data_IF_824166282184
#
_entry.id   IF_824166282184
#
_cell.length_a   1.000
_cell.length_b   1.000
_cell.length_c   1.000
_cell.angle_alpha   90.00
_cell.angle_beta   90.00
_cell.angle_gamma   90.00
#
_symmetry.space_group_name_H-M   'P 1'
#
loop_
_entity.id
_entity.type
_entity.pdbx_description
1 polymer ?
#
# COMPACT_ATOMS: atom_id res chain seq x y z
N UNK A 1 7.23 1.67 -7.36
CA UNK A 1 6.02 0.89 -7.03
C UNK A 1 6.73 0.85 -5.27
N UNK A 2 5.89 1.09 -4.21
CA UNK A 2 6.59 1.00 -2.85
C UNK A 2 6.57 0.03 -2.32
N UNK A 3 7.14 -0.16 -1.50
CA UNK A 3 6.97 -1.42 -0.09
C UNK A 3 6.57 -1.02 0.85
N UNK A 4 5.63 -1.47 1.41
CA UNK A 4 5.06 -1.12 2.30
C UNK A 4 5.02 -2.62 3.42
N UNK A 5 5.18 -2.27 5.02
CA UNK A 5 5.03 -3.00 6.00
C UNK A 5 4.38 -3.28 6.65
N UNK A 6 3.46 -4.41 6.35
CA UNK A 6 2.70 -4.47 7.32
C UNK A 6 2.70 -4.66 9.09
N UNK A 7 2.27 -4.63 9.76
CA UNK A 7 1.96 -4.38 11.39
C UNK A 7 2.53 -6.20 11.76
N UNK A 8 2.21 -6.61 11.47
CA UNK A 8 2.47 -8.05 11.14
C UNK A 8 4.02 -8.68 10.76
N UNK A 9 4.62 -7.34 10.29
CA UNK A 9 6.07 -7.73 9.54
C UNK A 9 5.93 -8.20 8.23
N UNK A 10 4.92 -8.95 7.22
CA UNK A 10 4.91 -8.43 6.00
C UNK A 10 5.09 -7.58 5.21
N UNK A 11 5.63 -7.62 3.94
CA UNK A 11 5.87 -7.05 3.19
C UNK A 11 5.29 -6.75 1.88
N UNK A 12 4.17 -5.87 1.30
CA UNK A 12 3.84 -5.94 0.49
C UNK A 12 4.38 -4.85 -0.53
N UNK A 13 3.84 -5.01 -1.71
CA UNK A 13 4.71 -3.97 -2.67
C UNK A 13 3.65 -3.55 -3.41
N UNK A 14 3.34 -2.28 -3.92
CA UNK A 14 2.17 -1.86 -4.03
C UNK A 14 2.19 -0.68 -5.13
N UNK A 15 1.81 0.17 -6.08
CA UNK A 15 1.89 1.39 -6.41
C UNK A 15 0.73 2.42 -6.35
N UNK A 16 -0.11 2.08 -5.44
CA UNK A 16 -1.15 2.91 -4.25
C UNK A 16 0.11 3.78 -3.55
N UNK A 17 -0.71 5.01 -3.79
CA UNK A 17 0.60 6.15 -3.05
C UNK A 17 0.41 6.19 -1.70
N UNK A 18 1.41 6.82 -0.99
CA UNK A 18 1.28 6.58 0.81
C UNK A 18 0.58 7.90 1.16
N UNK A 19 0.57 9.02 0.44
CA UNK A 19 -0.36 10.25 0.69
C UNK A 19 -1.58 10.29 1.03
N UNK A 20 -1.87 10.97 2.61
CA UNK A 20 -3.02 10.81 3.50
C UNK A 20 -3.19 9.34 4.40
N UNK A 21 -2.09 8.63 4.48
CA UNK A 21 -1.95 7.47 5.25
C UNK A 21 -1.05 7.87 6.55
N UNK A 22 -1.58 7.49 7.32
CA UNK A 22 -0.23 7.58 8.64
C UNK A 22 0.93 6.40 8.26
N UNK A 23 1.96 6.65 7.45
CA UNK A 23 2.97 5.97 7.81
C UNK A 23 4.55 6.90 7.58
N UNK A 24 5.35 6.14 7.77
CA UNK A 24 6.61 6.48 8.05
C UNK A 24 7.05 6.05 6.76
N UNK A 25 7.73 7.06 5.70
CA UNK A 25 8.33 6.24 4.80
C UNK A 25 9.88 7.00 4.43
N UNK A 26 10.87 5.74 4.31
CA UNK A 26 12.36 5.67 4.15
C UNK A 26 12.89 5.87 2.56
N UNK A 27 14.01 6.52 2.03
CA UNK A 27 13.98 5.95 0.90
C UNK A 27 15.52 5.08 1.07
N UNK A 28 15.67 3.90 0.34
CA UNK A 28 16.81 3.02 0.45
C UNK A 28 17.67 3.22 -0.50
N UNK A 29 18.80 2.95 -0.94
CA UNK A 29 20.00 3.09 -1.43
C UNK A 29 19.59 1.93 -2.61
N UNK A 30 18.96 2.70 -3.66
CA UNK A 30 18.69 2.79 -5.08
C UNK A 30 17.72 2.73 -5.41
N UNK A 31 17.09 3.79 -4.54
CA UNK A 31 15.58 4.39 -5.31
C UNK A 31 14.19 3.67 -4.65
N UNK A 32 14.38 2.99 -4.56
CA UNK A 32 12.92 2.27 -3.35
C UNK A 32 12.64 2.83 -2.36
N UNK A 33 11.80 3.23 -2.29
CA UNK A 33 10.95 3.58 -1.27
C UNK A 33 10.48 2.91 -0.09
N UNK A 34 10.32 2.55 0.89
CA UNK A 34 9.95 1.58 2.07
C UNK A 34 9.04 2.79 3.13
N UNK A 35 7.49 1.96 3.29
CA UNK A 35 6.59 2.81 4.39
C UNK A 35 6.42 1.94 5.30
N UNK A 36 6.11 2.23 6.53
CA UNK A 36 5.59 1.40 7.75
C UNK A 36 4.36 2.30 8.29
N UNK A 37 3.09 1.25 8.23
CA UNK A 37 2.27 1.84 8.94
C UNK A 37 2.50 2.36 10.71
N UNK A 38 1.93 3.44 10.95
CA UNK A 38 2.09 4.27 12.26
C UNK A 38 0.46 3.63 13.05
N UNK A 39 0.01 3.01 12.10
CA UNK A 39 -1.92 2.36 13.26
C UNK A 39 -2.11 1.94 12.03
N UNK A 40 -3.06 0.70 13.02
CA UNK A 40 -3.72 -0.26 12.36
C UNK A 40 -4.84 0.15 11.71
N UNK A 41 -5.31 1.89 12.00
CA UNK A 41 -6.45 2.12 10.62
C UNK A 41 -5.82 2.46 9.78
N UNK A 42 -4.31 2.94 9.73
CA UNK A 42 -3.76 3.14 8.28
C UNK A 42 -3.22 1.93 7.56
N UNK A 43 -2.91 0.90 8.06
CA UNK A 43 -2.84 -0.54 7.30
C UNK A 43 -4.09 -0.79 6.50
N UNK A 44 -5.39 -0.76 7.38
CA UNK A 44 -6.80 -1.76 7.81
C UNK A 44 -6.38 -0.11 6.10
N UNK A 45 -6.94 1.20 5.88
CA UNK A 45 -7.34 1.64 4.75
C UNK A 45 -6.49 1.34 3.61
N UNK A 46 -5.46 1.15 3.77
CA UNK A 46 -4.32 0.52 2.69
C UNK A 46 -4.92 -0.54 2.06
N UNK A 47 -4.63 -1.64 2.58
CA UNK A 47 -5.60 -2.69 2.35
C UNK A 47 -7.11 -2.63 1.74
N UNK A 48 -7.61 -1.84 2.10
CA UNK A 48 -9.15 -1.85 1.55
C UNK A 48 -8.78 -1.24 -0.32
N UNK A 49 -7.77 -0.10 -0.52
CA UNK A 49 -7.49 0.46 -1.69
C UNK A 49 -7.15 -0.82 -2.58
N UNK A 50 -5.98 -1.19 -1.82
CA UNK A 50 -5.31 -2.47 -2.79
C UNK A 50 -6.64 -3.57 -2.95
N UNK A 51 -7.73 -3.95 -2.52
CA UNK A 51 -8.22 -4.36 -3.27
C UNK A 51 -9.31 -3.95 -3.95
N UNK A 52 -9.35 -2.75 -3.96
CA UNK A 52 -10.94 -2.31 -4.98
C UNK A 52 -10.23 -2.29 -6.33
N UNK A 53 -8.69 -2.01 -6.27
CA UNK A 53 -7.86 -1.89 -8.05
C UNK A 53 -7.93 -3.50 -7.64
N UNK A 54 -8.33 -4.36 -7.18
CA UNK A 54 -7.71 -5.95 -7.33
C UNK A 54 -9.54 -6.56 -8.28
N UNK A 55 -10.63 -5.79 -7.83
CA UNK A 55 -11.73 -5.74 -8.03
C UNK A 55 -12.63 -5.22 -8.73
N UNK A 56 -11.82 -4.17 -9.68
CA UNK A 56 -11.71 -3.10 -10.81
C UNK A 56 -11.54 -4.24 -12.05
N UNK A 57 -12.52 -4.94 -12.13
CA UNK A 57 -12.57 -5.88 -13.76
C UNK A 57 -13.25 -6.73 -13.81
N UNK A 58 -14.85 -5.91 -13.80
CA UNK A 58 -15.92 -6.62 -14.88
C UNK A 58 -16.35 -5.41 -15.62
N UNK A 59 -15.26 -6.27 -16.71
CA UNK A 59 -15.50 -6.03 -18.23
C UNK A 59 -16.59 -6.10 -18.85
N UNK A 60 -18.01 -6.23 -18.38
CA UNK A 60 -19.00 -6.45 -19.11
C UNK A 60 -19.03 -5.63 -21.15
N UNK A 61 -18.53 -6.78 -21.26
CA UNK A 61 -18.44 -6.11 -22.76
C UNK A 61 -19.98 -6.63 -23.23
N UNK A 62 -20.61 -5.53 -23.67
CA UNK A 62 -22.22 -5.82 -24.01
C UNK A 62 -22.02 -6.16 -25.38
#
# INVERSE_FOLDING_TARGET
MNRYILRDGQVVTSAQPSEGLDVYCYEETGGATTCMFLSDRAEVAFLMRCGDDLNVSYTGRR
#
